data_IF_689539994397
#
_entry.id   IF_689539994397
#
_cell.length_a   1.000
_cell.length_b   1.000
_cell.length_c   1.000
_cell.angle_alpha   90.00
_cell.angle_beta   90.00
_cell.angle_gamma   90.00
#
_symmetry.space_group_name_H-M   'P 1'
#
loop_
_entity.id
_entity.type
_entity.pdbx_description
1 polymer ?
#
# COMPACT_ATOMS: atom_id res chain seq x y z
N UNK A 1 18.45 26.19 1.03
CA UNK A 1 17.81 24.43 0.55
C UNK A 1 19.19 23.97 -0.29
N UNK A 2 19.42 22.79 1.15
CA UNK A 2 20.10 21.87 1.18
C UNK A 2 20.00 20.55 0.56
N UNK A 3 19.53 20.19 -0.62
CA UNK A 3 19.19 18.44 -0.71
C UNK A 3 20.15 17.70 -0.84
N UNK A 4 19.47 16.37 -0.09
CA UNK A 4 19.98 15.48 -0.33
C UNK A 4 21.25 15.07 -0.08
N UNK A 5 21.96 14.83 1.29
CA UNK A 5 23.35 14.98 2.10
C UNK A 5 23.98 14.17 1.58
N UNK A 6 25.05 14.61 0.54
CA UNK A 6 26.80 14.07 0.27
C UNK A 6 26.78 13.01 1.62
N UNK A 7 27.44 12.07 0.97
CA UNK A 7 28.73 11.24 2.04
C UNK A 7 29.66 11.72 3.07
N UNK A 8 29.57 11.60 4.04
CA UNK A 8 30.64 11.69 4.80
C UNK A 8 31.26 10.29 4.99
N UNK A 9 32.11 9.95 4.92
CA UNK A 9 33.37 9.58 5.35
C UNK A 9 33.90 9.84 6.22
N UNK A 10 34.14 9.72 7.51
CA UNK A 10 34.69 10.15 8.45
C UNK A 10 34.41 9.30 10.15
N UNK A 11 35.41 8.36 10.17
CA UNK A 11 35.20 7.99 12.15
C UNK A 11 35.82 6.88 12.60
N UNK A 12 37.01 6.01 11.88
CA UNK A 12 37.23 4.85 12.59
C UNK A 12 37.68 5.84 13.99
N UNK A 13 36.61 4.88 15.18
CA UNK A 13 37.25 4.91 16.84
C UNK A 13 36.26 4.59 18.17
N UNK A 14 37.01 3.30 18.29
CA UNK A 14 37.50 2.68 19.71
C UNK A 14 36.41 2.65 19.92
N UNK A 15 35.71 1.76 20.80
CA UNK A 15 35.33 0.84 22.17
C UNK A 15 34.73 1.88 23.23
N UNK A 16 33.47 1.34 23.72
CA UNK A 16 33.30 1.95 25.02
C UNK A 16 32.02 1.18 25.06
N UNK A 17 31.88 0.71 26.25
CA UNK A 17 30.47 -0.03 26.70
C UNK A 17 29.24 0.03 26.93
N UNK A 18 28.38 -0.07 26.43
CA UNK A 18 26.94 0.28 26.28
C UNK A 18 25.62 -0.97 25.56
N UNK A 19 25.99 -2.23 25.98
CA UNK A 19 25.63 -3.09 25.91
C UNK A 19 23.42 -2.42 26.19
N UNK A 20 23.21 -1.58 25.20
CA UNK A 20 21.79 -1.35 25.21
C UNK A 20 20.97 -2.14 25.19
N UNK A 21 19.67 -2.87 25.83
CA UNK A 21 18.58 -3.93 25.55
C UNK A 21 17.73 -3.51 24.44
N UNK A 22 18.50 -3.47 23.04
CA UNK A 22 17.72 -3.43 21.88
C UNK A 22 17.49 -4.58 21.21
N UNK A 23 17.58 -5.72 21.80
CA UNK A 23 17.66 -6.95 20.68
C UNK A 23 16.03 -7.78 21.56
N UNK A 24 15.17 -7.27 21.42
CA UNK A 24 13.53 -7.71 21.60
C UNK A 24 12.69 -7.50 21.12
N UNK A 25 12.67 -6.49 19.73
CA UNK A 25 11.94 -6.02 18.53
C UNK A 25 12.59 -5.52 17.38
N UNK A 26 13.33 -6.76 17.14
CA UNK A 26 13.42 -6.62 15.75
C UNK A 26 12.22 -7.68 14.87
N UNK A 27 11.30 -6.77 14.47
CA UNK A 27 10.34 -6.76 14.00
C UNK A 27 10.48 -8.04 12.58
N UNK A 28 10.50 -8.57 12.32
CA UNK A 28 10.89 -9.22 11.00
C UNK A 28 10.26 -8.49 10.10
N UNK A 29 11.11 -7.99 8.77
CA UNK A 29 10.60 -7.48 7.50
C UNK A 29 9.56 -7.89 7.08
N UNK A 30 9.44 -9.33 7.20
CA UNK A 30 8.68 -9.96 6.83
C UNK A 30 6.99 -9.86 7.51
N UNK A 31 7.00 -9.84 8.80
CA UNK A 31 5.97 -9.69 9.87
C UNK A 31 4.83 -8.91 8.57
N UNK A 32 5.14 -7.65 8.65
CA UNK A 32 4.74 -6.40 8.12
C UNK A 32 3.91 -6.31 6.78
N UNK A 33 4.87 -6.85 6.27
CA UNK A 33 4.49 -8.02 4.14
C UNK A 33 3.86 -8.62 4.14
N UNK A 34 3.82 -9.65 5.18
CA UNK A 34 2.83 -10.78 5.11
C UNK A 34 1.38 -10.70 5.69
N UNK A 35 1.63 -9.28 6.74
CA UNK A 35 0.42 -9.16 6.70
C UNK A 35 -0.58 -8.15 5.97
N UNK A 36 0.20 -6.83 5.42
CA UNK A 36 -0.28 -6.16 4.26
C UNK A 36 -0.59 -7.49 3.32
N UNK A 37 0.14 -7.85 2.72
CA UNK A 37 -0.44 -9.36 1.64
C UNK A 37 -1.42 -9.76 1.97
N UNK A 38 -2.12 -10.59 2.55
CA UNK A 38 -2.89 -11.36 3.65
C UNK A 38 -4.36 -10.19 3.16
N UNK A 39 -4.24 -9.03 4.14
CA UNK A 39 -4.88 -8.04 4.37
C UNK A 39 -5.55 -7.60 2.99
N UNK A 40 -4.53 -7.48 2.10
CA UNK A 40 -4.61 -7.18 0.57
C UNK A 40 -5.49 -7.79 -0.31
N UNK A 41 -4.96 -9.06 -0.48
CA UNK A 41 -5.86 -9.85 -1.41
C UNK A 41 -6.93 -10.78 -0.69
N UNK A 42 -7.07 -10.72 0.87
CA UNK A 42 -7.99 -10.86 1.21
C UNK A 42 -9.48 -9.69 0.39
N UNK A 43 -9.14 -8.41 0.94
CA UNK A 43 -10.03 -7.49 0.33
C UNK A 43 -10.13 -7.49 -0.98
N UNK A 44 -9.35 -7.46 -2.08
CA UNK A 44 -9.43 -7.59 -3.21
C UNK A 44 -10.19 -9.10 -3.48
N UNK A 45 -10.49 -9.86 -3.12
CA UNK A 45 -10.62 -11.35 -3.59
C UNK A 45 -12.28 -11.06 -3.12
N UNK A 46 -12.54 -10.28 -1.98
CA UNK A 46 -14.26 -10.49 -1.56
C UNK A 46 -15.15 -8.97 -2.56
N UNK A 47 -13.79 -8.16 -2.67
CA UNK A 47 -14.51 -6.82 -4.32
C UNK A 47 -14.41 -7.95 -5.33
N UNK A 48 -14.04 -8.65 -5.93
CA UNK A 48 -14.23 -9.32 -6.75
C UNK A 48 -15.40 -10.39 -6.97
N UNK A 49 -15.02 -11.48 -6.04
CA UNK A 49 -16.44 -12.11 -5.85
C UNK A 49 -17.88 -11.29 -5.65
N UNK A 50 -17.93 -10.41 -4.98
CA UNK A 50 -19.02 -9.22 -4.74
C UNK A 50 -19.24 -8.73 -5.99
N UNK A 51 -18.35 -8.27 -6.96
CA UNK A 51 -18.59 -7.25 -8.09
C UNK A 51 -19.08 -8.77 -9.15
N UNK A 52 -18.65 -10.29 -9.04
CA UNK A 52 -19.16 -10.97 -9.97
C UNK A 52 -20.39 -11.31 -9.33
N UNK A 53 -20.79 -11.82 -8.29
CA UNK A 53 -22.14 -12.24 -7.97
C UNK A 53 -22.56 -10.92 -8.31
N UNK A 54 -23.09 -9.67 -8.22
CA UNK A 54 -23.99 -8.54 -8.78
C UNK A 54 -23.93 -8.71 -10.42
N UNK A 55 -23.32 -8.81 -10.68
CA UNK A 55 -23.32 -9.11 -12.16
C UNK A 55 -23.85 -10.20 -12.84
N UNK A 56 -23.57 -11.33 -12.12
CA UNK A 56 -24.76 -12.51 -11.94
C UNK A 56 -25.99 -12.55 -11.78
N UNK A 57 -25.96 -11.63 -11.00
CA UNK A 57 -27.10 -11.41 -10.57
C UNK A 57 -28.11 -10.07 -11.51
N UNK A 58 -27.47 -9.59 -12.52
CA UNK A 58 -28.20 -8.73 -13.30
C UNK A 58 -27.74 -7.29 -12.52
N UNK A 59 -27.72 -7.52 -11.25
CA UNK A 59 -27.13 -6.00 -10.71
C UNK A 59 -26.00 -5.19 -11.52
N UNK A 60 -26.17 -4.41 -11.82
CA UNK A 60 -25.04 -3.30 -12.77
C UNK A 60 -24.74 -2.05 -11.68
N UNK A 61 -23.83 -2.19 -11.17
CA UNK A 61 -23.15 -0.87 -10.20
C UNK A 61 -22.99 0.31 -11.65
N UNK A 62 -23.22 1.61 -10.87
CA UNK A 62 -23.08 2.93 -11.92
C UNK A 62 -22.08 3.50 -12.19
N UNK A 63 -22.42 4.23 -13.26
CA UNK A 63 -20.83 4.62 -14.02
C UNK A 63 -19.88 5.10 -13.18
N UNK A 64 -19.75 6.08 -12.59
CA UNK A 64 -19.02 6.73 -11.30
C UNK A 64 -18.08 5.69 -10.82
N UNK A 65 -18.90 4.57 -9.95
CA UNK A 65 -18.52 3.58 -9.36
C UNK A 65 -17.55 2.76 -10.46
N UNK A 66 -17.25 2.43 -11.95
CA UNK A 66 -16.70 1.89 -12.63
C UNK A 66 -15.35 2.86 -13.13
N UNK A 67 -15.50 4.36 -12.78
CA UNK A 67 -14.25 5.24 -12.68
C UNK A 67 -13.72 4.72 -11.98
N UNK A 68 -14.34 5.32 -10.82
CA UNK A 68 -13.22 4.69 -9.32
C UNK A 68 -12.71 3.43 -9.22
N UNK A 69 -13.55 2.42 -9.71
CA UNK A 69 -12.57 1.02 -9.90
C UNK A 69 -11.19 1.28 -10.97
N UNK A 70 -11.53 1.44 -12.07
CA UNK A 70 -10.75 1.66 -12.74
C UNK A 70 -9.64 3.02 -12.51
N UNK A 71 -9.90 3.68 -11.83
CA UNK A 71 -9.05 4.98 -10.79
C UNK A 71 -8.13 4.02 -9.85
N UNK A 72 -8.68 3.40 -8.98
CA UNK A 72 -8.21 2.22 -7.85
C UNK A 72 -6.98 1.63 -8.51
N UNK A 73 -7.48 0.54 -9.73
CA UNK A 73 -6.76 -0.46 -10.42
C UNK A 73 -5.17 0.24 -11.07
N UNK A 74 -5.62 1.05 -11.30
CA UNK A 74 -4.43 2.16 -12.39
C UNK A 74 -3.68 2.59 -11.39
N UNK A 75 -4.03 2.80 -10.02
CA UNK A 75 -3.15 3.19 -8.61
C UNK A 75 -2.44 1.91 -8.45
N UNK A 76 -3.13 1.03 -7.79
CA UNK A 76 -2.67 0.03 -7.49
C UNK A 76 -1.89 -1.08 -8.14
N UNK A 77 -1.44 -0.44 -9.49
CA UNK A 77 -0.58 -1.25 -10.02
C UNK A 77 0.63 -0.54 -10.22
N UNK A 78 0.81 0.16 -10.10
CA UNK A 78 2.39 0.82 -9.89
C UNK A 78 2.41 0.78 -8.58
N UNK A 79 1.92 1.09 -7.75
CA UNK A 79 2.13 0.80 -6.46
C UNK A 79 2.78 -0.77 -5.69
N UNK A 80 1.42 -1.47 -6.52
CA UNK A 80 2.42 -3.13 -6.04
C UNK A 80 3.67 -3.08 -6.73
N UNK A 81 3.91 -2.11 -7.89
CA UNK A 81 4.90 -2.76 -8.71
C UNK A 81 6.12 -2.13 -7.99
N UNK A 82 6.03 -0.86 -6.91
CA UNK A 82 7.29 -0.16 -6.19
C UNK A 82 7.12 -1.06 -4.75
N UNK A 83 5.96 -1.62 -4.48
CA UNK A 83 6.34 -2.07 -3.25
C UNK A 83 7.11 -3.70 -3.87
N UNK A 84 6.89 -4.44 -4.47
CA UNK A 84 7.94 -5.71 -4.84
C UNK A 84 9.15 -5.42 -5.23
N UNK A 85 9.67 -3.89 -5.93
CA UNK A 85 11.00 -3.83 -6.27
C UNK A 85 11.31 -3.01 -5.34
N UNK A 86 11.07 -2.56 -4.08
CA UNK A 86 11.54 -1.78 -2.99
C UNK A 86 11.61 -2.46 -1.84
N UNK A 87 13.42 -2.63 -1.32
CA UNK A 87 14.37 -3.54 -0.54
C UNK A 87 13.78 -2.67 0.89
N UNK A 88 12.36 -2.68 1.32
CA UNK A 88 12.45 -1.90 2.75
C UNK A 88 12.45 -2.62 3.55
N UNK A 89 13.57 -3.09 4.40
CA UNK A 89 13.65 -3.50 5.60
C UNK A 89 13.78 -3.21 7.03
N UNK A 90 12.54 -3.28 7.67
CA UNK A 90 12.12 -3.15 8.68
C UNK A 90 12.82 -3.36 9.70
N UNK A 91 13.41 -4.19 9.59
CA UNK A 91 14.38 -4.90 10.95
C UNK A 91 15.59 -4.23 11.07
N UNK A 92 16.12 -3.27 10.19
CA UNK A 92 17.02 -2.39 10.82
C UNK A 92 16.91 -0.76 11.32
N UNK A 93 17.43 -0.01 11.56
CA UNK A 93 17.08 1.27 12.24
C UNK A 93 16.72 2.30 11.20
N UNK A 94 15.91 3.54 11.31
CA UNK A 94 15.56 4.34 10.33
C UNK A 94 16.73 4.91 9.82
N UNK A 95 17.85 5.36 10.41
CA UNK A 95 19.14 5.40 10.15
C UNK A 95 19.87 4.94 8.88
N UNK A 96 20.20 3.60 9.39
CA UNK A 96 20.77 2.57 8.74
C UNK A 96 19.65 1.96 7.73
N UNK A 97 18.35 1.97 7.59
CA UNK A 97 18.08 2.13 6.26
C UNK A 97 18.47 2.86 5.63
N UNK A 98 18.27 3.96 5.77
CA UNK A 98 18.21 5.23 4.90
C UNK A 98 19.61 5.18 3.83
N UNK A 99 20.75 4.35 4.37
CA UNK A 99 21.84 4.08 3.43
C UNK A 99 21.52 3.33 2.36
N UNK A 100 20.89 1.95 2.67
CA UNK A 100 20.15 1.23 1.54
C UNK A 100 19.06 1.47 0.64
N UNK A 101 18.85 2.93 1.07
CA UNK A 101 17.73 3.65 -0.02
C UNK A 101 18.34 3.52 -1.30
N UNK A 102 17.98 3.23 -2.55
CA UNK A 102 18.34 3.00 -3.79
C UNK A 102 18.56 4.71 -4.15
N UNK A 103 18.97 5.07 -5.14
CA UNK A 103 19.34 6.39 -5.72
C UNK A 103 17.92 6.70 -5.60
N UNK A 104 17.91 7.56 -5.99
CA UNK A 104 16.38 8.70 -5.81
C UNK A 104 15.75 8.64 -7.35
N UNK A 105 14.99 7.94 -7.81
CA UNK A 105 14.04 7.58 -9.07
C UNK A 105 13.42 8.80 -9.76
N UNK A 106 12.70 9.60 -8.79
CA UNK A 106 12.00 10.33 -9.44
C UNK A 106 12.73 11.81 -8.86
N UNK A 107 12.75 12.79 -9.51
CA UNK A 107 12.66 14.50 -9.38
C UNK A 107 14.12 14.04 -8.19
N UNK A 108 15.02 13.19 -8.23
CA UNK A 108 15.84 13.39 -7.42
C UNK A 108 15.68 13.62 -6.07
N UNK A 109 14.44 13.26 -5.22
CA UNK A 109 13.76 13.26 -4.28
C UNK A 109 12.99 12.59 -3.68
N UNK A 110 12.46 11.72 -4.26
CA UNK A 110 11.43 10.38 -3.96
C UNK A 110 11.97 9.04 -4.43
N UNK A 111 12.31 8.14 -3.42
CA UNK A 111 12.53 6.56 -3.05
C UNK A 111 11.12 6.13 -3.91
N UNK A 112 11.76 4.98 -4.39
CA UNK A 112 10.63 3.44 -4.25
C UNK A 112 9.54 3.68 -3.64
N UNK A 113 9.38 3.56 -2.12
CA UNK A 113 9.11 3.62 -1.30
C UNK A 113 8.25 4.49 -0.63
N UNK A 114 8.66 5.87 -0.93
CA UNK A 114 7.61 6.85 -1.19
C UNK A 114 6.77 6.83 -2.20
N UNK A 115 7.08 6.76 -3.66
CA UNK A 115 6.28 5.78 -4.54
C UNK A 115 4.87 5.31 -3.98
N UNK A 116 5.83 4.07 -3.40
CA UNK A 116 4.40 3.18 -3.11
C UNK A 116 3.38 3.81 -2.13
N UNK A 117 4.01 4.26 -1.19
CA UNK A 117 3.24 4.63 0.13
C UNK A 117 2.49 5.79 -0.60
N UNK A 118 2.69 6.56 -1.66
CA UNK A 118 1.47 7.76 -2.18
C UNK A 118 0.59 7.22 -3.12
N UNK A 119 1.36 5.91 -3.94
CA UNK A 119 0.39 5.36 -4.88
C UNK A 119 -0.79 4.41 -4.36
N UNK A 120 -0.27 3.85 -3.26
CA UNK A 120 -1.15 3.09 -2.10
C UNK A 120 -2.18 3.71 -1.48
N UNK A 121 -2.00 4.99 -0.89
CA UNK A 121 -3.00 6.12 -0.30
C UNK A 121 -3.84 6.38 -1.26
N UNK A 122 -3.85 6.73 -2.47
CA UNK A 122 -4.46 7.04 -3.69
C UNK A 122 -5.41 6.08 -4.22
N UNK A 123 -5.09 4.46 -3.85
CA UNK A 123 -5.60 3.18 -4.88
C UNK A 123 -6.51 3.17 -3.40
N UNK A 124 -5.85 3.59 -2.43
CA UNK A 124 -6.90 3.04 -1.11
C UNK A 124 -7.87 3.67 -0.85
N UNK A 125 -7.56 5.18 -0.94
CA UNK A 125 -8.90 6.41 -1.44
C UNK A 125 -9.60 5.76 -2.64
N UNK A 126 -9.92 5.89 -3.87
CA UNK A 126 -10.58 5.46 -5.03
C UNK A 126 -11.31 3.62 -4.44
N UNK A 127 -10.77 2.87 -3.83
CA UNK A 127 -11.22 1.93 -3.63
C UNK A 127 -12.15 1.98 -2.32
N UNK A 128 -11.78 2.73 -1.52
CA UNK A 128 -13.30 3.33 -0.35
C UNK A 128 -14.23 4.31 -1.22
N UNK A 129 -13.93 4.70 -2.27
CA UNK A 129 -15.17 5.19 -2.78
C UNK A 129 -15.41 4.07 -3.62
N UNK A 130 -15.26 3.00 -4.24
CA UNK A 130 -15.96 2.16 -4.90
C UNK A 130 -16.59 1.39 -3.99
N UNK A 131 -16.38 0.63 -2.88
CA UNK A 131 -17.14 0.17 -1.34
C UNK A 131 -18.26 1.44 -1.17
N UNK A 132 -18.26 2.46 -1.20
CA UNK A 132 -19.66 3.65 -0.79
C UNK A 132 -19.74 3.74 -1.60
N UNK A 133 -20.03 3.44 -3.11
CA UNK A 133 -20.52 4.02 -4.38
C UNK A 133 -21.46 2.55 -5.13
N UNK A 134 -20.87 1.53 -4.85
CA UNK A 134 -21.22 0.20 -5.38
C UNK A 134 -23.01 0.06 -5.44
N UNK A 135 -23.57 0.08 -4.10
CA UNK A 135 -24.79 0.05 -4.11
C UNK A 135 -25.50 0.82 -4.52
N UNK A 136 -25.22 1.95 -5.10
CA UNK A 136 -26.22 3.64 -4.86
C UNK A 136 -27.34 2.72 -6.14
N UNK A 137 -27.22 1.75 -7.18
CA UNK A 137 -28.34 1.42 -7.47
C UNK A 137 -29.41 0.74 -6.69
N UNK A 138 -28.93 0.03 -5.66
CA UNK A 138 -30.18 -0.39 -4.74
C UNK A 138 -30.49 0.84 -4.05
N UNK A 139 -30.42 1.99 -3.81
CA UNK A 139 -30.91 2.89 -2.74
C UNK A 139 -32.52 3.38 -2.82
N UNK A 140 -33.18 2.49 -3.68
CA UNK A 140 -34.31 2.54 -4.10
C UNK A 140 -35.48 1.26 -4.33
N UNK A 141 -34.68 0.18 -3.89
CA UNK A 141 -35.02 -0.95 -3.96
C UNK A 141 -35.25 -1.57 -2.18
N UNK A 142 -36.33 -1.96 -2.30
CA UNK A 142 -36.80 -2.70 -0.73
C UNK A 142 -36.07 -3.39 -0.60
N UNK A 143 -35.58 -3.83 0.59
CA UNK A 143 -34.62 -4.89 1.63
C UNK A 143 -35.07 -6.51 1.05
N UNK A 144 -36.25 -6.46 1.05
CA UNK A 144 -36.42 -7.64 1.09
C UNK A 144 -36.59 -8.39 -0.93
N UNK A 145 -36.47 -7.40 -1.05
CA UNK A 145 -35.65 -7.84 -3.28
C UNK A 145 -34.31 -7.91 -3.17
N UNK A 146 -33.38 -7.53 -2.43
CA UNK A 146 -32.02 -7.05 -2.41
C UNK A 146 -31.75 -8.76 -2.41
N UNK A 147 -31.28 -9.28 -3.59
CA UNK A 147 -30.21 -10.44 -3.57
C UNK A 147 -29.34 -10.61 -2.58
N UNK A 148 -29.37 -11.72 -1.95
CA UNK A 148 -28.36 -11.88 -0.81
C UNK A 148 -27.51 -12.68 -1.55
N UNK A 149 -25.90 -13.05 -1.25
CA UNK A 149 -25.00 -13.48 -1.84
C UNK A 149 -23.77 -13.81 -0.96
#
# INVERSE_FOLDING_TARGET
MHGCVRSAQLWVGRQGEHECVCRLFTQSADFASHLLSVLLCNTLLYMAVYLCMKLLHGERPRWYAWLYLAAATAAWTPGLYFFVSGSTNWATTPALSRHLNHECRVLQFYDSHDLWHFLSAIALYFTFNVLLTWDDGLAAVKRTEIAVF
#
